data_IF_852070310629
#
_entry.id   IF_852070310629
#
_cell.length_a   1.000
_cell.length_b   1.000
_cell.length_c   1.000
_cell.angle_alpha   90.00
_cell.angle_beta   90.00
_cell.angle_gamma   90.00
#
_symmetry.space_group_name_H-M   'P 1'
#
loop_
_entity.id
_entity.type
_entity.pdbx_description
1 polymer ?
#
# COMPACT_ATOMS: atom_id res chain seq x y z
N UNK A 1 39.01 15.30 -0.50
CA UNK A 1 37.85 14.07 -0.94
C UNK A 1 38.06 13.00 0.28
N UNK A 2 37.51 12.88 1.53
CA UNK A 2 37.65 13.00 2.80
C UNK A 2 36.94 10.97 3.03
N UNK A 3 37.69 10.44 2.92
CA UNK A 3 36.99 8.71 2.92
C UNK A 3 37.40 8.51 4.61
N UNK A 4 35.57 9.12 4.87
CA UNK A 4 35.52 8.67 6.62
C UNK A 4 35.20 7.15 6.77
N UNK A 5 36.85 7.49 7.72
CA UNK A 5 37.41 5.76 8.69
C UNK A 5 36.20 5.12 8.79
N UNK A 6 36.11 4.13 8.30
CA UNK A 6 34.85 2.66 8.14
C UNK A 6 35.21 2.09 9.66
N UNK A 7 34.65 2.36 10.73
CA UNK A 7 34.80 1.94 12.10
C UNK A 7 34.50 0.80 11.75
N UNK A 8 35.99 0.38 12.62
CA UNK A 8 36.39 -1.65 12.12
C UNK A 8 35.10 -1.43 13.49
N UNK A 9 35.07 -3.11 12.55
CA UNK A 9 33.83 -4.24 13.23
C UNK A 9 33.84 -4.40 14.59
N UNK A 10 33.30 -4.03 15.25
CA UNK A 10 33.39 -4.10 17.08
C UNK A 10 33.34 -5.77 17.17
N UNK A 11 33.02 -6.61 16.45
CA UNK A 11 33.00 -8.09 16.35
C UNK A 11 34.31 -8.38 15.61
N UNK A 12 34.73 -7.94 14.39
CA UNK A 12 36.10 -8.06 14.22
C UNK A 12 37.45 -7.86 15.15
N UNK A 13 37.51 -6.92 15.77
CA UNK A 13 37.90 -6.90 17.32
C UNK A 13 37.80 -7.58 18.70
N UNK A 14 36.62 -7.96 18.83
CA UNK A 14 36.25 -9.02 19.59
C UNK A 14 36.50 -10.67 19.23
N UNK A 15 36.93 -10.71 18.15
CA UNK A 15 36.58 -12.12 17.57
C UNK A 15 38.38 -12.04 17.71
N UNK A 16 38.89 -11.19 17.14
CA UNK A 16 40.32 -11.54 16.90
C UNK A 16 41.27 -11.29 18.70
N UNK A 17 40.44 -10.83 19.43
CA UNK A 17 40.98 -11.06 20.51
C UNK A 17 40.73 -12.01 22.00
N UNK A 18 39.36 -12.82 21.88
CA UNK A 18 38.69 -13.72 22.66
C UNK A 18 38.01 -15.07 21.60
N UNK A 19 38.05 -15.13 20.50
CA UNK A 19 37.69 -15.93 19.51
C UNK A 19 38.09 -16.35 19.01
N UNK A 20 39.63 -16.09 18.30
CA UNK A 20 40.29 -16.61 17.77
C UNK A 20 41.29 -18.13 17.69
N UNK A 21 40.86 -18.59 19.31
CA UNK A 21 41.97 -19.72 19.84
C UNK A 21 40.96 -20.30 20.25
N UNK A 22 39.32 -20.39 20.25
CA UNK A 22 38.20 -21.17 20.66
C UNK A 22 37.60 -21.26 19.14
N UNK A 23 37.86 -22.57 18.64
CA UNK A 23 37.44 -22.54 16.95
C UNK A 23 35.44 -23.02 17.48
N UNK A 24 35.45 -23.80 18.20
CA UNK A 24 33.78 -23.65 18.81
C UNK A 24 33.10 -22.49 18.53
N UNK A 25 33.86 -21.72 19.84
CA UNK A 25 32.92 -20.31 19.50
C UNK A 25 32.94 -19.20 18.59
N UNK A 26 34.06 -19.36 18.14
CA UNK A 26 34.34 -19.14 16.73
C UNK A 26 33.03 -18.97 15.46
N UNK A 27 33.03 -20.22 15.90
CA UNK A 27 31.66 -21.07 14.45
C UNK A 27 30.47 -20.62 15.02
N UNK A 28 30.32 -20.87 16.28
CA UNK A 28 28.94 -19.95 16.92
C UNK A 28 28.45 -18.38 16.85
N UNK A 29 29.89 -18.12 16.88
CA UNK A 29 29.53 -15.90 16.48
C UNK A 29 29.42 -16.26 15.19
N UNK A 30 30.37 -17.04 14.58
CA UNK A 30 30.20 -17.07 12.87
C UNK A 30 28.48 -17.30 12.48
N UNK A 31 27.89 -17.95 13.21
CA UNK A 31 26.21 -18.46 13.01
C UNK A 31 25.56 -17.55 13.17
N UNK A 32 25.66 -16.82 14.30
CA UNK A 32 25.29 -15.60 15.00
C UNK A 32 24.86 -14.52 13.98
N UNK A 33 25.80 -14.32 13.43
CA UNK A 33 26.33 -13.27 12.53
C UNK A 33 25.41 -13.64 11.25
N UNK A 34 25.39 -14.92 10.41
CA UNK A 34 24.90 -14.93 9.40
C UNK A 34 23.64 -15.13 9.82
N UNK A 35 22.93 -15.60 10.58
CA UNK A 35 21.78 -15.52 10.97
C UNK A 35 21.04 -14.11 11.07
N UNK A 36 21.67 -13.53 12.09
CA UNK A 36 21.67 -11.73 12.02
C UNK A 36 21.62 -10.76 10.27
N UNK A 37 22.52 -11.53 10.04
CA UNK A 37 22.50 -11.06 8.47
C UNK A 37 20.98 -11.49 7.92
N UNK A 38 20.68 -12.84 7.90
CA UNK A 38 19.69 -13.16 7.17
C UNK A 38 18.26 -12.62 7.70
N UNK A 39 18.31 -12.17 9.00
CA UNK A 39 17.24 -11.70 9.47
C UNK A 39 16.85 -10.17 8.78
N UNK A 40 18.00 -9.30 8.91
CA UNK A 40 18.19 -7.94 8.80
C UNK A 40 17.45 -7.89 7.17
N UNK A 41 18.09 -9.02 6.53
CA UNK A 41 17.55 -9.16 4.87
C UNK A 41 16.04 -9.50 4.29
N UNK A 42 15.51 -10.82 5.36
CA UNK A 42 14.17 -10.52 5.41
C UNK A 42 13.43 -9.12 5.68
N UNK A 43 13.61 -8.54 6.84
CA UNK A 43 13.06 -6.96 7.33
C UNK A 43 13.06 -6.23 6.20
N UNK A 44 14.36 -5.86 5.75
CA UNK A 44 14.61 -4.70 4.49
C UNK A 44 14.02 -5.29 2.89
N UNK A 45 14.07 -6.22 3.16
CA UNK A 45 13.18 -6.63 2.00
C UNK A 45 11.44 -6.74 2.28
N UNK A 46 10.76 -6.67 3.38
CA UNK A 46 9.59 -6.76 3.87
C UNK A 46 9.19 -5.28 3.53
N UNK A 47 9.82 -4.57 4.43
CA UNK A 47 9.86 -3.16 4.24
C UNK A 47 9.71 -2.44 2.72
N UNK A 48 11.03 -2.81 2.14
CA UNK A 48 11.12 -2.18 0.88
C UNK A 48 10.03 -2.98 0.17
N UNK A 49 8.99 -3.80 0.07
CA UNK A 49 7.88 -4.12 -0.58
C UNK A 49 6.68 -3.97 -0.07
N UNK A 50 7.11 -3.02 0.74
CA UNK A 50 5.95 -2.92 1.75
C UNK A 50 5.06 -3.95 2.05
N UNK A 51 5.31 -4.73 2.61
CA UNK A 51 4.80 -6.08 3.16
C UNK A 51 4.61 -5.38 4.99
N UNK A 52 3.55 -6.20 5.32
CA UNK A 52 2.94 -6.32 6.64
C UNK A 52 3.49 -8.06 7.10
N UNK A 53 3.79 -7.60 8.34
CA UNK A 53 4.11 -9.21 9.06
C UNK A 53 3.26 -10.42 8.32
N UNK A 54 1.52 -9.93 8.53
CA UNK A 54 0.68 -10.58 8.68
C UNK A 54 0.89 -10.95 6.85
N UNK A 55 0.86 -10.32 5.89
CA UNK A 55 0.85 -10.94 4.87
C UNK A 55 2.43 -11.49 4.49
N UNK A 56 3.16 -11.22 4.78
CA UNK A 56 4.40 -12.49 4.01
C UNK A 56 4.12 -13.27 4.71
N UNK A 57 3.43 -13.50 6.47
CA UNK A 57 3.60 -14.85 6.88
C UNK A 57 2.52 -15.73 5.60
N UNK A 58 1.08 -15.42 5.67
CA UNK A 58 0.33 -15.37 4.85
C UNK A 58 0.89 -16.30 3.28
N UNK A 59 2.29 -15.58 2.77
CA UNK A 59 2.71 -16.14 1.66
C UNK A 59 3.66 -17.30 1.52
N UNK A 60 4.38 -17.11 2.54
CA UNK A 60 5.63 -18.23 2.95
C UNK A 60 5.02 -19.40 3.55
N UNK A 61 3.61 -19.55 4.25
CA UNK A 61 2.81 -20.89 4.95
C UNK A 61 3.27 -20.61 6.49
N UNK A 62 3.54 -19.42 7.02
CA UNK A 62 3.74 -19.20 8.57
C UNK A 62 3.38 -18.44 8.99
N UNK A 63 3.10 -17.91 10.23
CA UNK A 63 2.52 -17.49 11.12
C UNK A 63 2.99 -15.96 11.36
N UNK A 64 2.43 -14.87 11.50
CA UNK A 64 3.18 -13.71 12.10
C UNK A 64 4.73 -13.53 13.06
N UNK A 65 3.99 -14.42 14.00
CA UNK A 65 5.16 -14.72 15.03
C UNK A 65 6.55 -15.03 14.36
N UNK A 66 6.15 -16.07 13.47
CA UNK A 66 7.33 -17.24 13.31
C UNK A 66 8.46 -15.57 12.27
N UNK A 67 7.59 -14.89 11.63
CA UNK A 67 8.27 -13.60 10.89
C UNK A 67 8.64 -13.02 11.95
N UNK A 68 8.05 -12.29 12.78
CA UNK A 68 8.82 -12.04 14.17
C UNK A 68 10.11 -12.25 14.54
N UNK A 69 9.78 -13.56 14.94
CA UNK A 69 11.18 -14.44 15.92
C UNK A 69 12.16 -14.30 14.43
N UNK A 70 11.93 -14.37 12.97
CA UNK A 70 12.63 -14.73 12.34
C UNK A 70 13.13 -13.31 12.06
N UNK A 71 12.96 -12.33 11.86
CA UNK A 71 13.27 -10.87 12.06
C UNK A 71 14.32 -10.36 13.04
N UNK A 72 13.72 -10.95 14.23
CA UNK A 72 14.34 -10.69 15.39
C UNK A 72 15.70 -12.00 15.86
N UNK A 73 16.31 -12.58 14.95
CA UNK A 73 17.08 -13.81 15.14
C UNK A 73 16.97 -14.99 16.20
N UNK A 74 15.16 -14.31 16.75
CA UNK A 74 15.30 -15.44 17.82
C UNK A 74 14.45 -16.29 17.67
N UNK A 75 14.33 -16.65 16.51
CA UNK A 75 13.61 -18.14 15.81
C UNK A 75 14.27 -19.65 16.42
N UNK A 76 13.90 -20.17 17.30
CA UNK A 76 14.27 -21.23 17.83
C UNK A 76 13.57 -22.68 17.20
N UNK A 77 13.05 -22.63 15.84
CA UNK A 77 12.70 -23.66 14.71
C UNK A 77 13.85 -24.20 13.95
N UNK A 78 12.93 -24.91 12.77
CA UNK A 78 14.56 -25.11 11.38
C UNK A 78 14.04 -23.35 10.89
N UNK A 79 15.29 -22.91 11.42
CA UNK A 79 15.47 -21.57 10.60
C UNK A 79 15.93 -21.69 9.09
N UNK A 80 16.67 -22.86 8.62
CA UNK A 80 16.68 -22.90 7.28
C UNK A 80 15.75 -23.05 6.41
N UNK A 81 15.03 -24.05 6.73
CA UNK A 81 13.73 -24.29 6.19
C UNK A 81 12.06 -23.08 6.29
N UNK A 82 12.33 -22.47 7.31
CA UNK A 82 11.71 -20.83 7.53
C UNK A 82 11.81 -20.22 6.32
N UNK A 83 13.55 -20.15 5.77
CA UNK A 83 14.10 -19.07 5.41
C UNK A 83 14.01 -19.15 4.18
N UNK A 84 14.02 -20.53 3.72
CA UNK A 84 13.85 -21.21 2.61
C UNK A 84 11.91 -20.35 2.21
N UNK A 85 10.98 -20.46 2.80
CA UNK A 85 9.65 -20.18 2.45
C UNK A 85 9.29 -19.11 1.96
N UNK A 86 10.31 -18.20 3.46
CA UNK A 86 10.27 -16.69 2.97
C UNK A 86 10.75 -16.19 1.87
N UNK A 87 12.05 -16.66 1.14
CA UNK A 87 12.77 -16.60 0.53
C UNK A 87 11.83 -16.82 -0.58
N UNK A 88 11.25 -17.59 -0.74
CA UNK A 88 10.83 -18.49 -2.36
C UNK A 88 9.49 -17.35 -2.12
N UNK A 89 8.84 -17.07 -1.16
CA UNK A 89 7.76 -15.84 -1.25
C UNK A 89 8.12 -14.55 -1.54
N UNK A 90 8.89 -13.97 -1.49
CA UNK A 90 9.69 -12.89 -1.76
C UNK A 90 10.41 -12.90 -3.02
N UNK A 91 10.79 -14.28 -3.59
CA UNK A 91 11.38 -14.55 -5.31
C UNK A 91 10.59 -14.48 -6.11
N UNK A 92 8.91 -14.85 -5.68
CA UNK A 92 7.81 -15.36 -6.10
C UNK A 92 6.72 -14.15 -6.13
N UNK A 93 7.08 -13.25 -5.38
CA UNK A 93 6.88 -11.67 -5.58
C UNK A 93 7.31 -10.76 -6.39
N UNK A 94 8.80 -10.66 -6.07
CA UNK A 94 9.91 -10.24 -7.17
C UNK A 94 9.51 -10.50 -8.21
N UNK A 95 9.26 -12.46 -8.91
CA UNK A 95 9.28 -12.65 -10.11
C UNK A 95 7.91 -12.27 -10.78
N UNK A 96 7.06 -12.37 -9.75
CA UNK A 96 5.57 -11.12 -10.51
C UNK A 96 5.43 -9.56 -9.93
N UNK A 97 6.74 -8.60 -10.24
CA UNK A 97 6.82 -7.45 -9.84
C UNK A 97 6.55 -6.95 -11.39
N UNK A 98 6.28 -7.67 -12.30
CA UNK A 98 5.78 -7.64 -14.03
C UNK A 98 4.46 -8.16 -13.78
N UNK A 99 3.75 -8.48 -12.56
CA UNK A 99 2.19 -8.60 -12.46
C UNK A 99 1.52 -8.31 -11.21
N UNK A 100 1.33 -6.64 -11.15
CA UNK A 100 0.21 -6.74 -10.12
C UNK A 100 -0.40 -7.20 -9.04
N UNK A 101 0.19 -6.08 -7.79
CA UNK A 101 -0.90 -6.42 -6.79
C UNK A 101 -2.27 -6.49 -6.92
N UNK A 102 -2.56 -7.74 -7.11
CA UNK A 102 -4.45 -7.63 -7.36
C UNK A 102 -5.13 -7.54 -5.70
N UNK A 103 -5.48 -6.01 -5.63
CA UNK A 103 -5.93 -6.09 -4.50
C UNK A 103 -7.22 -6.86 -4.59
N UNK A 104 -7.50 -7.35 -3.08
CA UNK A 104 -9.01 -8.38 -3.27
C UNK A 104 -9.94 -7.58 -3.15
N UNK A 105 -10.76 -7.81 -4.89
CA UNK A 105 -11.48 -7.48 -5.46
C UNK A 105 -11.42 -7.57 -6.84
N UNK A 106 -11.88 -8.58 -7.35
CA UNK A 106 -11.75 -8.85 -8.77
C UNK A 106 -11.44 -8.05 -9.62
N UNK A 107 -10.58 -6.86 -9.98
CA UNK A 107 -10.83 -6.10 -11.17
C UNK A 107 -9.67 -6.41 -12.37
N UNK A 108 -9.19 -7.06 -13.18
CA UNK A 108 -7.93 -6.54 -13.72
C UNK A 108 -7.79 -5.44 -14.24
N UNK A 109 -6.87 -4.39 -13.97
CA UNK A 109 -6.15 -3.42 -13.99
C UNK A 109 -6.34 -3.08 -15.30
N UNK A 110 -7.28 -2.36 -15.91
CA UNK A 110 -7.49 -1.97 -17.57
C UNK A 110 -6.14 -0.84 -17.52
N UNK A 111 -5.02 -1.41 -18.15
CA UNK A 111 -3.92 -0.51 -18.61
C UNK A 111 -3.91 1.37 -18.96
N UNK A 112 -5.09 1.50 -18.59
CA UNK A 112 -5.52 2.86 -18.52
C UNK A 112 -6.45 3.54 -17.89
N UNK A 113 -6.52 2.97 -16.81
CA UNK A 113 -7.71 3.37 -15.77
C UNK A 113 -7.47 3.84 -14.41
N UNK A 114 -7.41 5.25 -13.72
CA UNK A 114 -6.15 5.83 -13.26
C UNK A 114 -7.20 5.24 -11.86
N UNK A 115 -6.47 4.82 -11.03
CA UNK A 115 -7.21 4.29 -9.39
C UNK A 115 -7.30 4.78 -7.99
N UNK A 116 -7.90 4.42 -7.42
CA UNK A 116 -7.68 5.17 -6.02
C UNK A 116 -6.51 4.89 -5.28
N UNK A 117 -5.75 3.99 -5.71
CA UNK A 117 -4.33 3.63 -4.73
C UNK A 117 -3.31 4.56 -5.53
N UNK A 118 -3.29 4.97 -6.46
CA UNK A 118 -2.68 5.45 -7.57
C UNK A 118 -2.67 6.91 -7.32
N UNK A 119 -4.00 7.57 -7.20
CA UNK A 119 -4.41 8.60 -6.38
C UNK A 119 -4.04 9.58 -5.00
N UNK A 120 -3.79 8.01 -4.01
CA UNK A 120 -3.56 8.47 -2.77
C UNK A 120 -1.94 8.59 -2.86
N UNK A 121 -1.43 7.58 -3.48
CA UNK A 121 0.06 7.73 -3.54
C UNK A 121 0.62 8.84 -4.22
N UNK A 122 0.01 9.28 -5.23
CA UNK A 122 -0.09 10.91 -5.47
C UNK A 122 0.06 11.64 -4.56
N UNK A 123 -0.59 11.86 -4.36
CA UNK A 123 -1.45 13.17 -2.96
C UNK A 123 -0.14 12.57 -1.69
N UNK A 124 -0.14 11.73 -1.48
CA UNK A 124 1.24 11.77 -0.41
C UNK A 124 2.43 11.78 -0.49
N UNK A 125 3.07 11.96 -2.17
CA UNK A 125 4.29 12.22 -2.51
C UNK A 125 4.42 13.76 -2.38
N UNK A 126 3.23 14.46 -2.70
CA UNK A 126 2.90 16.06 -2.75
C UNK A 126 2.88 16.49 -1.98
N UNK A 127 2.60 16.17 -0.79
CA UNK A 127 2.14 16.55 0.44
C UNK A 127 3.12 15.98 1.71
N UNK A 128 3.80 14.65 1.12
CA UNK A 128 5.09 13.88 2.47
C UNK A 128 4.30 13.40 3.68
N UNK A 129 2.96 12.86 3.69
CA UNK A 129 1.87 12.79 4.47
C UNK A 129 2.21 11.23 4.03
N UNK A 130 2.15 10.69 5.26
CA UNK A 130 1.59 9.04 4.93
C UNK A 130 0.54 8.29 4.06
N UNK A 131 0.51 7.65 3.64
CA UNK A 131 -0.49 6.81 2.80
C UNK A 131 -1.96 6.71 3.39
N UNK A 132 -1.88 5.96 4.90
CA UNK A 132 -2.38 6.00 5.73
C UNK A 132 -3.53 7.43 5.95
N UNK A 133 -2.72 8.15 6.64
CA UNK A 133 -3.22 9.32 6.62
C UNK A 133 -4.10 9.94 5.79
N UNK A 134 -3.47 9.85 4.53
CA UNK A 134 -4.05 10.60 3.05
C UNK A 134 -5.26 9.58 3.03
N UNK A 135 -5.85 8.39 2.94
CA UNK A 135 -6.61 8.10 3.10
C UNK A 135 -7.81 8.13 3.97
N UNK A 136 -7.22 8.48 5.05
CA UNK A 136 -8.48 9.15 6.06
C UNK A 136 -8.71 10.68 5.23
N UNK A 137 -7.98 11.43 5.39
CA UNK A 137 -8.41 12.93 4.80
C UNK A 137 -9.26 12.68 3.41
N UNK A 138 -9.62 11.84 2.82
CA UNK A 138 -10.11 11.60 1.45
C UNK A 138 -11.31 10.93 2.19
N UNK A 139 -11.14 10.44 3.16
CA UNK A 139 -12.81 10.04 3.13
C UNK A 139 -13.56 10.82 3.84
N UNK A 140 -13.17 11.64 4.91
CA UNK A 140 -13.49 12.51 5.78
C UNK A 140 -13.56 13.81 4.29
N UNK A 141 -13.41 14.03 3.69
CA UNK A 141 -13.38 14.99 2.65
C UNK A 141 -14.73 14.28 1.87
N UNK A 142 -14.94 13.28 1.58
CA UNK A 142 -16.48 12.89 0.89
C UNK A 142 -17.43 12.62 1.48
N UNK A 143 -17.33 13.05 3.42
CA UNK A 143 -18.14 12.82 4.54
C UNK A 143 -18.85 13.98 4.41
N UNK A 144 -17.77 14.88 4.56
CA UNK A 144 -18.35 16.49 4.54
C UNK A 144 -19.00 16.90 3.27
N UNK A 145 -18.42 17.01 2.17
CA UNK A 145 -19.17 16.72 1.16
C UNK A 145 -20.87 16.53 0.77
N UNK A 146 -20.67 14.97 1.42
CA UNK A 146 -22.21 14.59 1.99
C UNK A 146 -23.28 15.11 2.43
N UNK A 147 -22.25 15.76 3.77
CA UNK A 147 -23.03 16.47 4.87
C UNK A 147 -23.28 17.64 4.19
N UNK A 148 -22.66 18.48 3.92
CA UNK A 148 -22.26 19.49 3.11
C UNK A 148 -23.57 20.01 2.10
N UNK A 149 -24.13 19.06 1.19
CA UNK A 149 -25.00 18.85 0.43
C UNK A 149 -26.31 18.32 0.49
N UNK A 150 -26.06 17.56 1.94
CA UNK A 150 -27.53 17.48 2.51
C UNK A 150 -28.50 18.63 3.50
N UNK A 151 -27.69 19.22 3.76
CA UNK A 151 -27.81 20.46 4.56
C UNK A 151 -28.57 21.82 3.51
N UNK A 152 -27.10 22.13 2.78
CA UNK A 152 -27.23 23.20 1.70
C UNK A 152 -27.66 23.35 0.57
N UNK A 153 -27.81 22.20 0.24
CA UNK A 153 -28.06 21.42 -1.24
C UNK A 153 -26.84 21.71 -2.22
N UNK A 154 -25.83 22.48 -2.20
CA UNK A 154 -24.86 23.21 -2.92
C UNK A 154 -23.87 23.30 -2.30
N UNK A 155 -22.09 22.45 -2.75
CA UNK A 155 -20.94 22.79 -2.13
C UNK A 155 -19.94 23.59 -3.29
N UNK A 156 -19.67 24.86 -3.11
CA UNK A 156 -18.44 25.02 -3.95
C UNK A 156 -17.03 24.76 -3.53
N UNK A 157 -16.33 23.96 -4.40
CA UNK A 157 -14.95 23.87 -4.04
C UNK A 157 -14.13 24.43 -5.25
N UNK A 158 -13.49 25.50 -5.18
CA UNK A 158 -12.58 26.39 -5.82
C UNK A 158 -11.44 25.81 -6.66
N UNK A 159 -11.03 25.78 -7.80
CA UNK A 159 -10.74 25.00 -8.75
C UNK A 159 -10.96 23.61 -9.20
N UNK A 160 -11.71 22.74 -8.27
CA UNK A 160 -12.48 21.55 -8.77
C UNK A 160 -13.73 21.69 -9.27
N UNK A 161 -14.89 22.34 -8.61
CA UNK A 161 -16.23 22.86 -9.39
C UNK A 161 -17.24 22.73 -8.35
N UNK A 162 -18.61 22.64 -8.45
CA UNK A 162 -19.12 22.97 -7.76
C UNK A 162 -20.41 21.34 -7.71
N UNK A 163 -20.61 20.99 -7.13
CA UNK A 163 -21.56 19.90 -6.31
C UNK A 163 -22.82 20.43 -6.06
N UNK A 164 -24.23 20.09 -6.65
CA UNK A 164 -25.37 20.01 -6.18
C UNK A 164 -26.38 19.56 -6.35
N UNK A 165 -27.14 19.59 -5.45
CA UNK A 165 -28.47 18.48 -5.89
C UNK A 165 -29.45 18.59 -6.22
N UNK A 166 -29.82 18.25 -7.42
CA UNK A 166 -30.88 18.28 -8.51
C UNK A 166 -32.12 17.24 -8.25
N UNK A 167 -33.51 17.95 -7.97
CA UNK A 167 -34.57 17.11 -7.72
C UNK A 167 -35.19 17.17 -9.35
N UNK A 168 -35.00 15.51 -9.86
CA UNK A 168 -35.91 15.02 -10.89
C UNK A 168 -36.92 14.40 -10.50
N UNK A 169 -38.03 15.23 -11.70
CA UNK A 169 -39.56 14.51 -11.50
C UNK A 169 -39.82 13.55 -11.61
N UNK A 170 -41.09 13.19 -11.12
CA UNK A 170 -41.94 11.81 -11.59
C UNK A 170 -41.89 11.64 -13.02
N UNK A 171 -41.26 10.63 -13.89
CA UNK A 171 -41.97 10.28 -14.74
C UNK A 171 -41.70 9.17 -15.56
N UNK A 172 -42.53 8.50 -16.17
CA UNK A 172 -43.04 7.30 -16.68
C UNK A 172 -41.80 6.95 -17.35
N UNK A 173 -41.02 5.79 -17.40
CA UNK A 173 -40.00 5.13 -18.39
C UNK A 173 -40.14 4.17 -18.72
N UNK A 174 -39.44 3.56 -19.46
CA UNK A 174 -40.37 1.94 -20.28
C UNK A 174 -39.30 1.00 -19.88
N UNK A 175 -39.16 -0.05 -19.84
CA UNK A 175 -38.37 -1.25 -18.84
C UNK A 175 -37.97 -1.41 -20.33
N UNK A 176 -36.46 -1.99 -21.09
CA UNK A 176 -36.15 -1.92 -22.27
C UNK A 176 -36.23 -3.74 -22.82
N UNK A 177 -36.15 -4.58 -21.45
CA UNK A 177 -36.59 -5.76 -21.98
C UNK A 177 -38.06 -6.39 -21.54
N UNK A 178 -38.96 -5.80 -21.17
CA UNK A 178 -40.41 -6.08 -21.63
C UNK A 178 -41.54 -5.20 -22.05
N UNK A 179 -40.61 -3.85 -22.20
CA UNK A 179 -41.62 -2.76 -22.73
C UNK A 179 -42.49 -2.26 -22.33
N UNK A 180 -43.04 -3.01 -20.83
CA UNK A 180 -43.69 -2.00 -20.17
C UNK A 180 -43.15 -1.04 -19.30
N UNK A 181 -44.36 -0.17 -19.45
CA UNK A 181 -44.40 1.08 -18.54
C UNK A 181 -44.11 1.10 -17.09
N UNK A 182 -43.24 1.78 -16.21
CA UNK A 182 -42.82 1.53 -15.29
C UNK A 182 -42.57 3.62 -14.23
N UNK A 183 -43.61 3.89 -13.26
CA UNK A 183 -43.36 5.17 -12.94
C UNK A 183 -42.45 5.36 -12.17
N UNK A 184 -41.16 6.04 -12.41
CA UNK A 184 -40.33 6.34 -11.79
C UNK A 184 -40.53 7.02 -10.88
N UNK A 185 -40.49 7.18 -8.95
CA UNK A 185 -41.11 8.50 -8.65
C UNK A 185 -40.34 9.65 -8.41
N UNK A 186 -40.09 10.78 -8.00
CA UNK A 186 -39.64 12.04 -7.51
C UNK A 186 -38.11 11.66 -6.83
N UNK A 187 -37.43 12.15 -7.58
CA UNK A 187 -35.59 11.60 -6.90
C UNK A 187 -34.64 12.82 -6.80
N UNK A 188 -33.90 13.02 -5.62
CA UNK A 188 -32.79 13.71 -5.38
C UNK A 188 -31.66 13.00 -6.04
N UNK A 189 -30.89 13.57 -6.74
CA UNK A 189 -29.37 13.16 -7.33
C UNK A 189 -27.96 14.27 -7.46
N UNK A 190 -26.91 14.00 -6.97
CA UNK A 190 -26.07 14.57 -7.16
C UNK A 190 -25.51 14.87 -8.57
N UNK A 191 -25.07 16.21 -9.13
CA UNK A 191 -24.44 16.73 -10.31
C UNK A 191 -23.45 17.35 -9.41
N UNK A 192 -22.34 17.04 -10.65
CA UNK A 192 -20.78 17.51 -10.41
C UNK A 192 -20.68 18.61 -11.71
N UNK A 193 -20.59 20.09 -11.91
CA UNK A 193 -20.22 20.89 -12.52
C UNK A 193 -18.44 21.18 -12.31
N UNK A 194 -17.79 21.09 -12.87
CA UNK A 194 -16.41 21.30 -12.94
C UNK A 194 -15.97 22.80 -13.44
N UNK A 195 -15.12 23.36 -12.41
CA UNK A 195 -14.67 24.40 -12.70
C UNK A 195 -14.37 24.65 -13.66
N UNK A 196 -14.05 26.36 -14.37
CA UNK A 196 -13.19 26.56 -15.61
C UNK A 196 -12.22 25.78 -15.95
N UNK A 197 -11.38 26.02 -14.91
CA UNK A 197 -9.90 25.97 -15.32
C UNK A 197 -9.72 24.84 -14.68
N UNK A 198 -10.75 23.71 -14.23
CA UNK A 198 -10.18 21.84 -14.34
C UNK A 198 -10.70 22.00 -15.79
N UNK A 199 -11.93 22.44 -16.48
CA UNK A 199 -11.93 21.50 -17.61
C UNK A 199 -10.69 22.52 -18.66
N UNK A 200 -10.42 23.46 -18.57
CA UNK A 200 -9.39 23.85 -19.17
C UNK A 200 -7.70 22.81 -18.98
N UNK A 201 -7.83 22.64 -18.00
CA UNK A 201 -6.65 22.03 -17.60
C UNK A 201 -6.25 20.67 -18.34
N UNK A 202 -7.53 20.12 -18.46
CA UNK A 202 -7.95 18.81 -18.76
C UNK A 202 -7.73 19.09 -20.82
N UNK A 203 -8.60 20.13 -21.24
CA UNK A 203 -8.86 20.24 -22.70
C UNK A 203 -7.22 20.39 -23.62
N UNK A 204 -6.14 20.92 -22.83
CA UNK A 204 -4.69 21.23 -23.14
C UNK A 204 -3.60 20.31 -22.95
N UNK A 205 -4.20 19.44 -22.11
CA UNK A 205 -3.20 18.01 -21.96
C UNK A 205 -3.21 17.42 -23.14
N UNK A 206 -1.68 17.47 -23.62
CA UNK A 206 -1.33 16.64 -24.94
C UNK A 206 -1.32 15.09 -24.50
#
# INVERSE_FOLDING_TARGET
MSSKKIVTDAYQWSYDRYLRDEPELAEIARDMRSKAEEARQIYDARVELRLTREKLARLSGLTPAIIEDLEESDYEGDWAQAMAQVKRALHGLKKRGNLEFKNKGGQKARAGRFTKAELLSQIAIRTKVSPEAVNEVLKSLIEAILEGLKEKGEITIPALGTFTVVKKPARIDTKPQTKTEIETPVSKTPHFKAAKSFQEAIKNAK
#
